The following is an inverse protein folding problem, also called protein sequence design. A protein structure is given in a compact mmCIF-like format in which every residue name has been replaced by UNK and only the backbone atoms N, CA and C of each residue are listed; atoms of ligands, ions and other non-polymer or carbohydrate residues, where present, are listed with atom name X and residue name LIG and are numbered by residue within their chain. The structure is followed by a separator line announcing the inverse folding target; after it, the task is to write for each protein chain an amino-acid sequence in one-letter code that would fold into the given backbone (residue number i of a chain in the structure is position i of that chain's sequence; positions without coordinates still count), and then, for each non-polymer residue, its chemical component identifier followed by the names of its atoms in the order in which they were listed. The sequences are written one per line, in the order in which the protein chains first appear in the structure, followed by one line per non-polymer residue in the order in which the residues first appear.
data_IF_353189534640
#
_entry.id   IF_353189534640
#
_cell.length_a   1.000
_cell.length_b   1.000
_cell.length_c   1.000
_cell.angle_alpha   90.00
_cell.angle_beta   90.00
_cell.angle_gamma   90.00
#
_symmetry.space_group_name_H-M   'P 1'
#
loop_
_entity.id
_entity.type
_entity.pdbx_description
1 polymer ?
#
# COMPACT_ATOMS: atom_id res chain seq x y z
N UNK A 1 10.03 4.77 0.14
CA UNK A 1 10.68 5.94 -1.02
C UNK A 1 10.23 5.81 -2.09
N UNK A 2 9.93 6.88 -2.71
CA UNK A 2 9.46 6.47 -4.02
C UNK A 2 9.98 6.42 -5.13
N UNK A 3 9.89 5.38 -5.93
CA UNK A 3 11.30 5.04 -7.07
C UNK A 3 10.17 5.12 -8.34
N UNK A 4 11.39 5.30 -9.79
CA UNK A 4 10.49 4.37 -10.99
C UNK A 4 10.57 3.21 -10.90
N UNK A 5 9.63 2.46 -11.33
CA UNK A 5 9.62 0.99 -11.55
C UNK A 5 8.62 1.09 -12.93
N UNK A 6 9.83 0.20 -13.59
CA UNK A 6 9.30 -0.36 -15.13
C UNK A 6 7.78 -1.27 -14.85
N UNK A 7 7.05 -0.43 -15.53
CA UNK A 7 5.45 -1.20 -15.71
C UNK A 7 6.09 -1.85 -16.97
N UNK A 8 6.07 -3.62 -17.24
CA UNK A 8 6.12 -4.43 -18.67
C UNK A 8 4.85 -4.21 -19.22
N UNK A 9 3.70 -3.78 -18.57
CA UNK A 9 2.04 -3.99 -19.30
C UNK A 9 2.19 -2.80 -19.87
N UNK A 10 2.34 -1.53 -19.42
CA UNK A 10 1.93 -0.26 -20.65
C UNK A 10 3.50 0.34 -20.77
N UNK A 11 4.87 -0.54 -20.71
CA UNK A 11 6.02 -0.13 -21.62
C UNK A 11 6.58 1.32 -20.73
N UNK A 12 6.68 0.99 -19.77
CA UNK A 12 6.72 2.86 -19.01
C UNK A 12 7.68 2.60 -17.61
N UNK A 13 7.90 3.79 -17.35
CA UNK A 13 8.43 3.63 -15.80
C UNK A 13 7.08 4.47 -14.85
N UNK A 14 6.72 3.96 -13.79
CA UNK A 14 5.81 4.37 -12.81
C UNK A 14 6.52 5.16 -11.44
N UNK A 15 5.76 5.93 -11.13
CA UNK A 15 6.36 6.23 -9.71
C UNK A 15 5.51 4.84 -8.86
N UNK A 16 6.50 4.41 -7.47
CA UNK A 16 5.93 3.37 -6.94
C UNK A 16 6.99 3.10 -6.00
N UNK A 17 6.44 2.86 -4.59
CA UNK A 17 7.43 2.78 -3.50
C UNK A 17 8.12 0.90 -3.80
N UNK A 18 9.51 0.96 -3.88
CA UNK A 18 10.37 -0.05 -3.28
C UNK A 18 9.19 -1.65 -3.32
N UNK A 19 8.45 -1.71 -1.93
CA UNK A 19 8.05 -2.93 -1.68
C UNK A 19 6.35 -2.93 -2.29
N UNK A 20 6.24 -1.87 -3.49
CA UNK A 20 5.03 -1.90 -4.28
C UNK A 20 4.93 -2.96 -5.20
N UNK A 21 3.94 -3.56 -5.45
CA UNK A 21 4.06 -5.31 -6.36
C UNK A 21 3.11 -4.78 -7.67
N UNK A 22 3.37 -5.17 -8.94
CA UNK A 22 2.35 -4.97 -9.94
C UNK A 22 1.41 -6.30 -9.40
N UNK A 23 0.20 -5.63 -9.77
CA UNK A 23 -0.99 -6.00 -9.12
C UNK A 23 -2.32 -5.64 -10.73
N UNK A 24 -2.56 -6.95 -10.72
CA UNK A 24 -4.23 -6.72 -12.15
C UNK A 24 -5.43 -6.58 -11.25
N UNK A 25 -5.52 -5.26 -11.99
CA UNK A 25 -7.17 -5.16 -11.41
C UNK A 25 -8.26 -5.03 -12.90
N UNK A 26 -9.01 -6.13 -12.28
CA UNK A 26 -9.87 -6.69 -13.18
C UNK A 26 -11.15 -5.89 -13.83
N UNK A 27 -11.69 -4.70 -12.81
CA UNK A 27 -12.09 -3.57 -12.80
C UNK A 27 -12.01 -2.81 -14.40
N UNK A 28 -10.60 -2.17 -14.40
CA UNK A 28 -10.05 -1.85 -15.59
C UNK A 28 -9.58 -2.43 -16.65
N UNK A 29 -9.42 -3.89 -16.44
CA UNK A 29 -7.94 -4.72 -17.35
C UNK A 29 -6.27 -4.32 -17.17
N UNK A 30 -6.00 -3.81 -16.55
CA UNK A 30 -4.49 -3.19 -15.97
C UNK A 30 -4.27 -3.47 -14.96
N UNK A 31 -2.79 -3.46 -15.16
CA UNK A 31 -1.51 -4.11 -13.68
C UNK A 31 -0.88 -2.82 -13.43
N UNK A 32 -1.44 -2.10 -12.60
CA UNK A 32 -0.77 -1.04 -11.93
C UNK A 32 0.37 -1.53 -10.33
N UNK A 33 0.93 -0.59 -9.83
CA UNK A 33 1.61 -0.70 -8.87
C UNK A 33 0.99 -1.03 -7.66
N UNK A 34 0.78 -1.65 -6.72
CA UNK A 34 0.33 -1.61 -5.40
C UNK A 34 0.74 -1.49 -4.19
N UNK A 35 0.95 -1.74 -2.88
CA UNK A 35 1.29 -1.63 -2.04
C UNK A 35 0.94 -3.49 -1.37
N UNK A 36 2.26 -4.15 -0.69
CA UNK A 36 1.89 -4.99 -0.17
C UNK A 36 0.76 -5.48 0.20
N UNK A 37 -0.21 -6.36 0.12
CA UNK A 37 -1.51 -7.04 0.61
C UNK A 37 -2.45 -5.95 0.74
N UNK A 38 -2.50 -4.92 -0.60
CA UNK A 38 -3.80 -4.14 -0.54
C UNK A 38 -4.87 -4.75 -1.56
N UNK A 39 -5.83 -4.46 -1.10
CA UNK A 39 -7.05 -5.51 -1.67
C UNK A 39 -7.90 -4.07 -2.52
N UNK A 40 -8.33 -5.11 -3.73
CA UNK A 40 -9.21 -4.16 -4.83
C UNK A 40 -10.56 -3.64 -3.84
N UNK A 41 -10.57 -2.40 -3.78
CA UNK A 41 -12.04 -1.92 -3.03
C UNK A 41 -12.69 -0.72 -4.51
N UNK A 42 -14.13 -1.55 -4.24
CA UNK A 42 -14.88 -0.47 -5.55
C UNK A 42 -15.02 1.03 -4.89
N UNK A 43 -15.05 2.01 -5.18
CA UNK A 43 -15.62 3.40 -4.29
C UNK A 43 -16.86 3.79 -5.35
N UNK A 44 -18.24 3.89 -4.85
CA UNK A 44 -18.60 3.91 -5.68
C UNK A 44 -19.38 5.54 -5.84
N UNK A 45 -18.70 6.22 -4.99
CA UNK A 45 -19.18 7.64 -5.51
C UNK A 45 -18.20 8.26 -6.97
N UNK A 46 -17.24 7.48 -6.97
CA UNK A 46 -16.37 8.02 -8.22
C UNK A 46 -16.43 6.73 -9.06
N UNK A 47 -16.69 5.80 -8.52
CA UNK A 47 -17.39 5.04 -9.95
C UNK A 47 -16.05 3.54 -10.38
N UNK A 48 -15.27 3.81 -9.06
CA UNK A 48 -13.83 2.66 -9.75
C UNK A 48 -13.34 2.05 -8.62
N UNK A 49 -13.07 1.06 -8.93
CA UNK A 49 -12.27 0.18 -7.77
C UNK A 49 -10.65 0.22 -8.40
N UNK A 50 -9.76 0.61 -7.07
CA UNK A 50 -8.60 0.99 -6.72
C UNK A 50 -8.07 0.08 -5.21
N UNK A 51 -7.04 -0.34 -5.57
CA UNK A 51 -6.11 -0.85 -4.58
C UNK A 51 -6.15 -0.32 -3.15
N UNK A 52 -6.30 -0.66 -2.13
CA UNK A 52 -6.23 0.23 -1.09
C UNK A 52 -5.57 -0.37 0.30
N UNK A 53 -4.17 0.44 0.60
CA UNK A 53 -3.43 -0.54 2.28
C UNK A 53 -4.51 -1.82 2.87
N UNK A 54 -3.86 -2.20 3.90
CA UNK A 54 -4.83 -2.83 4.47
C UNK A 54 -4.58 -2.03 5.92
N UNK A 55 -6.35 -1.57 6.56
CA UNK A 55 -5.96 -1.01 7.64
C UNK A 55 -5.80 -1.92 8.61
N UNK A 56 -4.98 -1.46 9.55
CA UNK A 56 -4.22 -2.29 10.85
C UNK A 56 -4.53 -1.97 12.52
N UNK A 57 -4.64 -2.52 13.46
CA UNK A 57 -5.16 -1.58 14.58
C UNK A 57 -3.77 -1.75 15.16
N UNK A 58 -3.40 -0.30 15.65
CA UNK A 58 -2.56 0.22 16.53
C UNK A 58 -3.34 0.21 18.30
N UNK A 59 -2.56 -1.02 19.11
CA UNK A 59 -3.35 -0.48 20.75
C UNK A 59 -2.83 -0.01 21.30
N UNK A 60 -1.77 0.99 21.09
CA UNK A 60 -0.93 1.78 21.97
C UNK A 60 -1.88 3.63 21.55
N UNK A 61 -2.26 3.86 20.04
CA UNK A 61 -3.29 5.15 19.72
C UNK A 61 -4.49 4.32 19.74
N UNK A 62 -5.03 3.07 19.72
CA UNK A 62 -6.44 3.28 19.73
C UNK A 62 -6.78 3.53 18.65
N UNK A 63 -6.23 3.51 17.20
CA UNK A 63 -6.37 4.02 16.23
C UNK A 63 -5.89 2.89 14.71
N UNK A 64 -6.76 2.83 14.12
CA UNK A 64 -6.37 1.79 12.52
C UNK A 64 -5.08 2.97 11.88
N UNK A 65 -4.24 2.15 11.29
CA UNK A 65 -3.22 2.49 10.56
C UNK A 65 -3.67 1.89 9.22
N UNK A 66 -3.55 3.05 8.06
CA UNK A 66 -3.80 2.51 6.51
C UNK A 66 -2.30 1.70 6.30
N UNK A 67 -1.62 0.71 6.09
CA UNK A 67 -0.43 0.23 5.87
C UNK A 67 -0.14 -0.96 5.24
N UNK A 68 0.92 -1.27 4.39
CA UNK A 68 1.31 -2.69 3.82
C UNK A 68 0.86 -3.75 4.77
N UNK A 69 0.47 -4.61 4.28
CA UNK A 69 0.55 -6.42 5.31
C UNK A 69 1.40 -6.75 5.66
N UNK A 70 2.96 -6.34 5.32
CA UNK A 70 4.00 -7.04 6.17
C UNK A 70 4.51 -6.26 7.19
N UNK A 71 3.94 -4.92 6.72
CA UNK A 71 4.41 -3.39 8.29
C UNK A 71 4.61 -4.44 9.81
N UNK A 72 4.94 -4.56 10.65
CA UNK A 72 5.04 -4.72 12.01
C UNK A 72 4.76 -3.85 12.69
N UNK A 73 4.11 -3.97 14.11
CA UNK A 73 4.01 -3.08 14.98
C UNK A 73 5.49 -2.77 15.46
N UNK A 74 6.18 -1.59 15.40
CA UNK A 74 7.41 -1.45 16.46
C UNK A 74 7.91 0.05 17.07
N UNK A 75 8.69 0.28 17.64
CA UNK A 75 8.60 2.01 18.32
C UNK A 75 9.77 2.23 17.86
N UNK A 76 9.07 3.37 17.64
CA UNK A 76 9.82 4.37 16.47
C UNK A 76 10.41 5.46 17.90
N UNK A 77 12.03 5.60 18.06
CA UNK A 77 12.91 6.25 19.55
C UNK A 77 12.44 7.64 18.96
N UNK A 78 12.87 8.00 17.54
CA UNK A 78 12.45 9.66 16.87
C UNK A 78 11.65 10.18 17.84
N UNK A 79 10.58 9.51 17.48
CA UNK A 79 9.14 10.15 17.49
C UNK A 79 8.20 9.54 18.96
N UNK A 80 8.84 8.86 19.61
CA UNK A 80 8.34 8.14 21.04
C UNK A 80 7.22 7.45 20.91
N UNK A 81 7.00 6.98 19.90
CA UNK A 81 5.71 6.20 19.19
C UNK A 81 5.96 4.46 18.88
N UNK A 82 4.85 3.83 19.35
CA UNK A 82 4.16 2.68 18.48
C UNK A 82 3.47 3.29 17.18
N UNK A 83 4.60 2.62 15.94
CA UNK A 83 3.79 3.09 14.71
C UNK A 83 4.04 1.43 13.67
N UNK A 84 3.09 1.18 12.92
CA UNK A 84 3.44 -0.13 11.79
C UNK A 84 4.77 0.58 11.13
N UNK A 85 5.63 -0.13 10.76
CA UNK A 85 6.89 -0.22 9.78
C UNK A 85 7.00 -1.39 8.99
N UNK A 86 8.08 -1.24 7.84
CA UNK A 86 8.40 -1.95 7.58
C UNK A 86 9.19 -3.06 8.43
N UNK A 87 9.17 -4.42 8.46
CA UNK A 87 10.45 -5.46 8.98
C UNK A 87 11.44 -4.73 8.63
N UNK A 88 12.52 -4.83 9.86
CA UNK A 88 14.07 -4.58 9.31
C UNK A 88 14.98 -5.86 9.63
#
# INVERSE_FOLDING_TARGET
MMKLKYNPYHMRYEPAEEDWELKYNPATGEYQYAPPGAELTYNPFVGRATFIPTAKYNPYTGQYEAVPEDWELDYDPFSGLHRYGPKG
#
